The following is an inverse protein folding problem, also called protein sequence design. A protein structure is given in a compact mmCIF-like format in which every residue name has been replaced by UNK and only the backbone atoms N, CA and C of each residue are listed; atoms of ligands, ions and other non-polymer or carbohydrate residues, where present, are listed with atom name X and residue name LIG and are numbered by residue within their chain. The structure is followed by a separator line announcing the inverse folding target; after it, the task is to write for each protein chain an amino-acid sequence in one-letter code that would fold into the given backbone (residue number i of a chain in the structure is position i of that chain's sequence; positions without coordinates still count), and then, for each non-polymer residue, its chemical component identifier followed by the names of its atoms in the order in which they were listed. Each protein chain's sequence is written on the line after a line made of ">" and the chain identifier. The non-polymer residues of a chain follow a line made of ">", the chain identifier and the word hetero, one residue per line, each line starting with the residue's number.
data_IF_864982967252
#
_entry.id   IF_864982967252
#
_cell.length_a   1.000
_cell.length_b   1.000
_cell.length_c   1.000
_cell.angle_alpha   90.00
_cell.angle_beta   90.00
_cell.angle_gamma   90.00
#
_symmetry.space_group_name_H-M   'P 1'
#
loop_
_entity.id
_entity.type
_entity.pdbx_description
1 polymer ?
#
# COMPACT_ATOMS: atom_id res chain seq x y z
N UNK A 1 -59.65 30.03 14.62
CA UNK A 1 -59.05 31.34 14.69
C UNK A 1 -57.74 31.03 13.52
N UNK A 2 -57.41 32.00 12.00
CA UNK A 2 -57.16 32.11 11.01
C UNK A 2 -55.90 33.10 11.62
N UNK A 3 -54.30 33.16 11.52
CA UNK A 3 -53.23 33.72 10.30
C UNK A 3 -52.19 33.52 10.60
N UNK A 4 -51.51 32.87 9.73
CA UNK A 4 -50.67 33.42 8.45
C UNK A 4 -49.25 34.15 8.91
N UNK A 5 -48.14 33.42 8.93
CA UNK A 5 -47.06 33.66 7.89
C UNK A 5 -46.10 34.99 8.69
N UNK A 6 -44.58 34.83 8.57
CA UNK A 6 -43.63 35.37 7.49
C UNK A 6 -42.47 34.72 7.38
N UNK A 7 -42.23 34.32 5.61
CA UNK A 7 -40.89 34.13 5.61
C UNK A 7 -39.92 35.40 5.29
N UNK A 8 -38.64 34.90 5.27
CA UNK A 8 -37.39 35.99 5.08
C UNK A 8 -36.48 35.18 4.32
N UNK A 9 -36.51 35.30 3.37
CA UNK A 9 -35.35 35.10 2.23
C UNK A 9 -34.47 36.34 2.42
N UNK A 10 -33.20 35.82 2.09
CA UNK A 10 -32.17 37.26 1.55
C UNK A 10 -30.95 36.76 0.83
N UNK A 11 -31.03 36.05 -0.45
CA UNK A 11 -29.89 35.95 -1.44
C UNK A 11 -28.68 37.53 -1.27
N UNK A 12 -27.88 37.39 -1.04
CA UNK A 12 -26.89 38.61 -1.55
C UNK A 12 -25.81 38.04 -2.40
N UNK A 13 -25.38 37.78 -3.66
CA UNK A 13 -24.88 37.57 -4.51
C UNK A 13 -23.97 38.88 -5.55
N UNK A 14 -23.00 39.41 -5.30
CA UNK A 14 -22.30 40.26 -6.24
C UNK A 14 -20.93 40.19 -5.62
N UNK A 15 -19.95 40.15 -7.07
CA UNK A 15 -18.62 40.29 -6.68
C UNK A 15 -17.99 41.40 -6.98
N UNK A 16 -16.31 41.02 -6.75
CA UNK A 16 -15.49 42.59 -7.85
C UNK A 16 -14.08 42.25 -6.62
N UNK A 17 -12.74 41.59 -7.62
CA UNK A 17 -12.01 42.19 -8.22
C UNK A 17 -10.97 42.50 -7.69
N UNK A 18 -9.40 41.92 -8.56
CA UNK A 18 -8.48 42.54 -8.49
C UNK A 18 -7.44 42.64 -7.54
N UNK A 19 -5.90 42.07 -8.18
CA UNK A 19 -4.53 42.00 -7.74
C UNK A 19 -3.66 41.06 -8.04
N UNK A 20 -3.53 41.52 -9.73
CA UNK A 20 -2.48 41.12 -10.31
C UNK A 20 -1.56 42.09 -10.14
N UNK A 21 -0.08 41.49 -9.71
CA UNK A 21 1.13 42.06 -9.44
C UNK A 21 1.62 42.22 -10.76
N UNK A 22 1.98 43.23 -11.93
CA UNK A 22 2.88 43.40 -12.97
C UNK A 22 4.57 43.72 -12.20
N UNK A 23 5.09 43.25 -12.52
CA UNK A 23 6.29 42.95 -12.62
C UNK A 23 7.16 44.00 -13.92
N UNK A 24 7.87 45.12 -13.48
CA UNK A 24 8.70 45.86 -14.43
C UNK A 24 9.24 45.52 -14.82
N UNK A 25 9.47 45.91 -16.45
CA UNK A 25 10.49 45.74 -17.52
C UNK A 25 11.46 46.75 -17.19
N UNK A 26 12.74 46.12 -16.70
CA UNK A 26 14.36 46.80 -16.94
C UNK A 26 14.67 45.83 -18.07
N UNK A 27 14.85 47.36 -19.20
CA UNK A 27 15.66 47.35 -20.73
C UNK A 27 16.91 47.17 -20.52
N UNK A 28 17.25 46.26 -20.90
CA UNK A 28 18.98 45.81 -20.89
C UNK A 28 19.84 46.53 -22.47
N UNK A 29 20.20 46.91 -22.58
CA UNK A 29 20.54 47.37 -23.65
C UNK A 29 21.52 46.14 -24.88
N UNK A 30 21.29 45.51 -25.95
CA UNK A 30 21.51 44.87 -26.81
C UNK A 30 22.86 45.54 -27.71
N UNK A 31 24.03 44.63 -27.39
CA UNK A 31 25.19 45.02 -27.70
C UNK A 31 25.43 43.81 -29.00
N UNK A 32 26.41 44.65 -30.33
CA UNK A 32 26.49 43.43 -31.38
C UNK A 32 27.02 42.08 -31.08
N UNK A 33 27.25 41.40 -31.84
CA UNK A 33 28.01 40.08 -31.74
C UNK A 33 29.33 40.48 -32.37
N UNK A 34 30.31 40.24 -31.76
CA UNK A 34 31.61 40.23 -32.36
C UNK A 34 31.65 38.61 -33.09
N UNK A 35 32.13 39.04 -34.63
CA UNK A 35 32.60 37.57 -35.03
C UNK A 35 33.87 36.75 -34.84
N UNK A 36 33.87 36.05 -34.19
CA UNK A 36 35.00 35.63 -33.81
C UNK A 36 35.27 34.20 -34.73
N UNK A 37 36.30 34.20 -35.80
CA UNK A 37 36.92 33.51 -36.80
C UNK A 37 37.75 32.31 -36.27
N UNK A 38 37.16 31.18 -36.79
CA UNK A 38 38.08 30.13 -36.28
C UNK A 38 38.30 29.00 -37.36
N UNK A 39 39.79 29.25 -37.36
CA UNK A 39 40.31 28.60 -38.83
C UNK A 39 39.74 26.91 -38.71
N UNK A 40 39.71 25.92 -39.83
CA UNK A 40 39.72 24.84 -40.19
C UNK A 40 40.93 23.83 -39.31
N UNK A 41 40.76 23.07 -38.41
CA UNK A 41 41.44 22.66 -38.16
C UNK A 41 41.57 20.85 -38.87
N UNK A 42 42.48 20.73 -39.68
CA UNK A 42 42.36 19.59 -40.57
C UNK A 42 43.16 18.15 -39.74
N UNK A 43 42.07 17.88 -39.02
CA UNK A 43 42.32 16.27 -38.00
C UNK A 43 42.89 15.24 -39.52
N UNK A 44 43.89 14.81 -39.68
CA UNK A 44 44.44 13.38 -40.49
C UNK A 44 43.68 12.05 -39.48
N UNK A 45 42.67 11.67 -39.96
CA UNK A 45 42.57 10.17 -39.97
C UNK A 45 43.24 9.21 -39.86
N UNK A 46 44.13 8.13 -39.83
CA UNK A 46 45.21 7.43 -39.81
C UNK A 46 43.97 6.18 -39.36
N UNK A 47 43.81 5.20 -40.20
CA UNK A 47 43.70 3.56 -40.46
C UNK A 47 44.58 3.00 -39.84
N UNK A 48 43.69 1.89 -38.40
CA UNK A 48 44.22 1.17 -38.03
C UNK A 48 43.17 -0.18 -38.38
N UNK A 49 44.20 -1.18 -37.95
CA UNK A 49 43.28 -2.26 -38.75
C UNK A 49 42.68 -3.03 -38.08
N UNK A 50 41.50 -3.58 -39.41
CA UNK A 50 40.56 -4.98 -38.92
C UNK A 50 40.97 -5.71 -38.07
N UNK A 51 40.54 -6.20 -36.63
CA UNK A 51 39.84 -6.87 -35.49
C UNK A 51 39.11 -8.28 -36.66
N UNK A 52 39.06 -9.37 -36.30
CA UNK A 52 37.84 -10.24 -36.68
C UNK A 52 36.61 -10.17 -35.68
N UNK A 53 35.52 -9.99 -36.10
CA UNK A 53 34.15 -9.74 -35.90
C UNK A 53 33.75 -11.28 -34.88
N UNK A 54 34.10 -10.63 -33.18
CA UNK A 54 32.99 -11.72 -32.24
C UNK A 54 31.53 -11.33 -32.49
N UNK A 55 30.87 -12.00 -32.53
CA UNK A 55 29.40 -12.66 -32.84
C UNK A 55 28.89 -12.48 -31.13
N UNK A 56 28.87 -11.44 -30.34
CA UNK A 56 28.32 -11.23 -29.14
C UNK A 56 26.74 -10.30 -29.40
N UNK A 57 25.88 -11.84 -29.40
CA UNK A 57 24.69 -11.32 -29.37
C UNK A 57 24.24 -10.27 -27.77
N UNK A 58 23.00 -9.35 -28.46
CA UNK A 58 22.94 -8.20 -27.74
C UNK A 58 22.90 -9.08 -26.19
N UNK A 59 23.15 -7.61 -25.26
CA UNK A 59 23.17 -7.97 -23.56
C UNK A 59 21.56 -8.37 -23.11
N UNK A 60 21.17 -9.69 -22.70
CA UNK A 60 19.83 -10.11 -22.17
C UNK A 60 20.63 -10.50 -20.34
N UNK A 61 21.41 -9.55 -19.91
CA UNK A 61 21.85 -10.01 -18.89
C UNK A 61 22.04 -9.16 -17.27
N UNK A 62 21.37 -8.45 -17.50
CA UNK A 62 20.70 -7.28 -16.11
C UNK A 62 19.43 -7.93 -15.56
N UNK A 63 18.38 -7.99 -16.40
CA UNK A 63 17.39 -8.58 -15.75
C UNK A 63 17.07 -9.55 -15.22
N UNK A 64 17.96 -10.59 -15.79
CA UNK A 64 18.03 -12.36 -15.13
C UNK A 64 18.40 -12.60 -13.96
N UNK A 65 19.26 -11.32 -13.42
CA UNK A 65 20.66 -11.80 -12.21
C UNK A 65 19.59 -11.18 -11.05
N UNK A 66 18.54 -10.04 -11.14
CA UNK A 66 18.03 -9.95 -9.55
C UNK A 66 17.06 -11.17 -9.45
N UNK A 67 16.63 -11.83 -9.93
CA UNK A 67 15.70 -12.99 -9.63
C UNK A 67 16.08 -14.12 -9.72
N UNK A 68 17.26 -14.90 -9.41
CA UNK A 68 17.26 -16.47 -8.63
C UNK A 68 16.17 -16.72 -7.82
N UNK A 69 15.31 -17.04 -8.61
CA UNK A 69 14.10 -16.78 -7.83
C UNK A 69 12.90 -18.22 -7.73
N UNK A 70 13.00 -19.12 -6.62
CA UNK A 70 11.86 -19.56 -5.99
C UNK A 70 10.72 -19.24 -6.42
N UNK A 71 10.29 -19.35 -8.11
CA UNK A 71 8.75 -19.10 -7.80
C UNK A 71 7.58 -18.72 -6.92
N UNK A 72 7.92 -20.25 -6.26
CA UNK A 72 6.77 -19.98 -5.25
C UNK A 72 6.80 -18.97 -4.64
N UNK A 73 8.41 -18.20 -3.81
CA UNK A 73 8.12 -16.85 -2.91
C UNK A 73 7.14 -16.25 -3.99
N UNK A 74 7.97 -15.82 -5.07
CA UNK A 74 7.03 -14.49 -6.39
C UNK A 74 5.51 -14.70 -6.30
N UNK A 75 5.00 -16.15 -6.49
CA UNK A 75 3.70 -16.72 -6.50
C UNK A 75 2.96 -16.03 -5.02
N UNK A 76 3.62 -16.00 -4.52
CA UNK A 76 2.82 -16.17 -3.16
C UNK A 76 3.28 -14.64 -2.67
N UNK A 77 3.82 -13.90 -2.51
CA UNK A 77 4.41 -12.26 -2.82
C UNK A 77 3.55 -11.80 -3.48
N UNK A 78 2.74 -11.87 -4.32
CA UNK A 78 1.52 -11.54 -5.67
C UNK A 78 0.51 -11.88 -4.97
N UNK A 79 0.34 -12.85 -4.12
CA UNK A 79 -0.77 -13.32 -4.33
C UNK A 79 -1.83 -13.73 -4.58
N UNK A 80 -1.41 -14.97 -5.44
CA UNK A 80 -1.67 -15.50 -6.70
C UNK A 80 -3.03 -16.89 -5.58
N UNK A 81 -2.75 -16.99 -4.93
CA UNK A 81 -3.79 -17.85 -4.27
C UNK A 81 -5.17 -16.68 -3.67
N UNK A 82 -4.85 -15.69 -4.04
CA UNK A 82 -6.37 -15.07 -3.66
C UNK A 82 -6.97 -14.39 -5.07
N UNK A 83 -6.11 -15.10 -6.35
CA UNK A 83 -7.22 -14.54 -7.18
C UNK A 83 -8.78 -14.75 -7.20
N UNK A 84 -9.45 -13.85 -7.75
CA UNK A 84 -10.93 -14.44 -8.21
C UNK A 84 -12.06 -14.25 -6.80
N UNK A 85 -11.31 -13.53 -5.41
CA UNK A 85 -11.75 -13.85 -5.00
C UNK A 85 -13.43 -12.55 -4.05
N UNK A 86 -13.89 -12.88 -3.40
CA UNK A 86 -15.27 -11.48 -2.67
C UNK A 86 -14.09 -10.92 -2.24
N UNK A 87 -14.65 -9.42 -2.27
CA UNK A 87 -14.42 -8.49 -1.44
C UNK A 87 -14.39 -8.58 0.11
N UNK A 88 -13.18 -8.54 0.59
CA UNK A 88 -12.36 -8.91 2.06
C UNK A 88 -12.73 -7.38 3.02
N UNK A 89 -13.62 -7.39 4.08
CA UNK A 89 -13.96 -6.04 4.62
C UNK A 89 -13.03 -6.15 5.51
N UNK A 90 -12.53 -7.16 6.18
CA UNK A 90 -11.53 -7.66 7.37
C UNK A 90 -12.51 -7.62 8.74
N UNK A 91 -13.76 -7.90 8.64
CA UNK A 91 -14.56 -7.94 9.81
C UNK A 91 -13.93 -9.30 10.39
N UNK A 92 -14.09 -9.65 11.93
CA UNK A 92 -14.04 -11.08 12.61
C UNK A 92 -14.27 -11.01 14.04
N UNK A 93 -15.18 -12.02 14.78
CA UNK A 93 -15.07 -12.37 15.93
C UNK A 93 -13.63 -12.38 16.89
N UNK A 94 -12.90 -12.62 16.10
CA UNK A 94 -11.82 -12.76 16.97
C UNK A 94 -10.65 -11.98 16.65
N UNK A 95 -9.70 -12.13 18.35
CA UNK A 95 -8.55 -11.42 18.06
C UNK A 95 -7.51 -11.09 16.87
N UNK A 96 -7.74 -11.59 15.95
CA UNK A 96 -6.52 -11.66 14.60
C UNK A 96 -6.25 -10.25 13.98
N UNK A 97 -4.83 -9.44 13.40
CA UNK A 97 -4.78 -8.73 13.43
C UNK A 97 -3.35 -8.83 12.16
N UNK A 98 -4.49 -8.28 10.98
CA UNK A 98 -3.64 -8.10 9.58
C UNK A 98 -3.10 -6.83 9.38
N UNK A 99 -1.87 -6.73 9.41
CA UNK A 99 -1.23 -4.80 9.02
C UNK A 99 -1.14 -4.78 7.09
N UNK A 100 -1.72 -3.88 6.66
CA UNK A 100 -1.32 -3.31 5.95
C UNK A 100 -1.21 -2.14 5.68
N UNK A 101 -0.36 -1.50 4.05
CA UNK A 101 0.15 -0.35 4.18
C UNK A 101 -0.40 -0.08 2.80
N UNK A 102 -0.69 1.66 2.87
CA UNK A 102 -0.80 2.01 1.19
C UNK A 102 -0.01 3.63 0.87
N UNK A 103 -0.20 3.62 -0.69
CA UNK A 103 0.37 4.42 -1.65
C UNK A 103 1.77 4.38 -1.75
N UNK A 104 3.03 3.62 -0.89
CA UNK A 104 4.17 3.66 -1.20
C UNK A 104 4.49 2.36 -2.55
N UNK A 105 5.65 2.32 -2.58
CA UNK A 105 6.85 2.88 -1.76
C UNK A 105 7.40 3.78 -1.50
N UNK A 106 7.71 4.98 -0.59
CA UNK A 106 7.85 5.66 -0.14
C UNK A 106 9.91 5.62 -0.09
N UNK A 107 10.74 6.15 -0.62
CA UNK A 107 12.11 6.04 -0.43
C UNK A 107 13.09 6.06 1.06
N UNK A 108 12.58 6.64 1.67
CA UNK A 108 12.79 7.52 2.89
C UNK A 108 12.26 6.63 4.30
N UNK A 109 10.63 6.62 4.07
CA UNK A 109 10.31 6.11 5.22
C UNK A 109 9.59 4.12 5.02
N UNK A 110 9.45 3.83 3.83
CA UNK A 110 9.24 2.46 3.60
C UNK A 110 10.60 1.30 4.07
N UNK A 111 11.58 1.62 3.40
CA UNK A 111 13.01 1.24 3.91
C UNK A 111 13.27 1.30 5.63
N UNK A 112 12.67 1.78 6.15
CA UNK A 112 12.48 2.03 7.50
C UNK A 112 11.59 1.28 8.31
N UNK A 113 10.27 1.22 7.55
CA UNK A 113 8.88 0.30 8.21
C UNK A 113 9.62 -1.05 8.14
N UNK A 114 10.46 -1.43 6.74
CA UNK A 114 10.68 -2.99 6.61
C UNK A 114 11.37 -3.68 7.19
N UNK A 115 12.25 -2.40 7.74
CA UNK A 115 13.07 -2.90 9.59
C UNK A 115 12.62 -3.05 10.79
N UNK A 116 11.59 -2.56 11.03
CA UNK A 116 10.96 -2.55 11.92
C UNK A 116 9.92 -4.08 12.16
N UNK A 117 9.23 -4.53 10.82
CA UNK A 117 8.88 -5.50 10.05
C UNK A 117 10.01 -7.03 10.60
N UNK A 118 11.06 -6.74 10.11
CA UNK A 118 12.04 -7.52 10.07
C UNK A 118 12.20 -8.10 11.81
N UNK A 119 12.79 -6.99 12.59
CA UNK A 119 12.62 -6.71 14.06
C UNK A 119 11.64 -7.15 14.88
N UNK A 120 10.08 -6.89 14.28
CA UNK A 120 9.05 -7.73 14.90
C UNK A 120 8.60 -9.43 14.57
N UNK A 121 9.25 -9.48 13.25
CA UNK A 121 8.28 -10.79 12.82
C UNK A 121 7.35 -10.78 11.90
N UNK A 122 7.06 -9.63 11.84
CA UNK A 122 6.20 -9.01 11.50
C UNK A 122 5.84 -9.20 9.57
N UNK A 123 4.66 -9.90 8.59
CA UNK A 123 4.47 -9.61 7.99
C UNK A 123 3.37 -9.05 7.18
N UNK A 124 3.12 -8.06 6.49
CA UNK A 124 1.77 -7.23 6.07
C UNK A 124 1.92 -7.42 4.20
N UNK A 125 0.70 -6.60 3.95
CA UNK A 125 0.42 -6.53 2.71
C UNK A 125 0.79 -5.10 2.32
N UNK A 126 1.26 -4.78 0.91
CA UNK A 126 1.39 -3.69 0.64
C UNK A 126 0.72 -3.12 -0.95
N UNK A 127 -0.14 -1.93 -0.46
CA UNK A 127 -0.84 -1.93 -1.66
C UNK A 127 -0.35 -0.62 -2.44
N UNK A 128 0.30 -0.94 -3.70
CA UNK A 128 1.21 0.18 -4.11
C UNK A 128 0.69 0.83 -5.13
N UNK A 129 1.09 2.04 -5.51
CA UNK A 129 0.83 3.49 -6.11
C UNK A 129 1.74 3.32 -7.37
N UNK A 130 1.84 3.21 -8.34
CA UNK A 130 2.92 2.64 -9.50
C UNK A 130 3.60 4.10 -10.65
N UNK A 131 2.82 5.61 -10.44
CA UNK A 131 3.18 6.76 -10.87
C UNK A 131 4.72 7.16 -10.65
N UNK A 132 5.00 6.51 -9.47
CA UNK A 132 6.43 6.93 -9.33
C UNK A 132 7.62 5.71 -9.23
N UNK A 133 6.96 4.74 -9.45
CA UNK A 133 8.22 3.88 -10.05
C UNK A 133 9.31 3.86 -10.99
N UNK A 134 10.05 4.60 -10.67
CA UNK A 134 10.87 4.55 -11.71
C UNK A 134 12.49 3.64 -11.78
N UNK A 135 13.19 3.90 -12.57
CA UNK A 135 13.54 2.45 -13.01
C UNK A 135 15.05 2.36 -11.79
N UNK A 136 15.66 0.97 -12.81
CA UNK A 136 16.86 0.58 -12.05
C UNK A 136 17.89 1.69 -12.23
N UNK A 137 18.32 1.97 -10.63
CA UNK A 137 19.45 2.79 -10.71
C UNK A 137 20.69 2.72 -9.33
N UNK A 138 21.82 3.49 -10.30
CA UNK A 138 22.94 2.68 -8.83
C UNK A 138 23.34 3.14 -8.32
N UNK A 139 22.86 4.52 -7.08
CA UNK A 139 23.37 4.87 -6.17
C UNK A 139 22.14 5.44 -5.13
N UNK A 140 21.04 4.87 -4.91
CA UNK A 140 19.95 5.23 -4.09
C UNK A 140 18.83 4.02 -4.06
N UNK A 141 18.69 3.28 -3.29
CA UNK A 141 17.34 2.36 -3.89
C UNK A 141 16.23 3.20 -4.39
N UNK A 142 15.73 3.04 -5.31
CA UNK A 142 14.82 3.19 -6.36
C UNK A 142 13.79 2.99 -5.93
N UNK A 143 12.74 2.85 -6.31
CA UNK A 143 11.32 2.38 -5.56
C UNK A 143 10.80 1.49 -6.69
N UNK A 144 11.78 0.76 -7.42
CA UNK A 144 11.56 -0.59 -7.97
C UNK A 144 12.66 -1.16 -6.73
N UNK A 145 13.81 -1.10 -6.53
CA UNK A 145 14.37 -1.36 -5.61
C UNK A 145 13.76 -2.04 -4.10
N UNK A 146 13.01 -0.96 -3.54
CA UNK A 146 12.19 -0.64 -2.68
C UNK A 146 10.91 -2.09 -2.77
N UNK A 147 10.63 -2.04 -4.05
CA UNK A 147 9.20 -2.72 -4.28
C UNK A 147 9.70 -4.74 -4.16
N UNK A 148 10.96 -4.19 -4.94
CA UNK A 148 11.49 -5.81 -5.04
C UNK A 148 11.68 -6.11 -3.76
N UNK A 149 12.72 -5.86 -2.88
CA UNK A 149 12.63 -5.57 -1.51
C UNK A 149 11.41 -6.63 -0.36
N UNK A 150 10.44 -5.28 -0.80
CA UNK A 150 9.11 -6.04 -0.10
C UNK A 150 8.53 -7.59 -0.16
N UNK A 151 8.75 -7.34 -1.78
CA UNK A 151 8.17 -9.07 -2.53
C UNK A 151 9.38 -10.22 -1.99
N UNK A 152 10.88 -9.85 -1.51
CA UNK A 152 11.71 -10.75 -1.43
C UNK A 152 11.97 -10.85 0.31
N UNK A 153 11.04 -9.87 0.97
CA UNK A 153 11.13 -10.14 2.72
C UNK A 153 10.04 -10.94 2.82
N UNK A 154 8.93 -11.58 1.67
CA UNK A 154 7.72 -12.10 2.02
C UNK A 154 6.65 -11.43 2.01
N UNK A 155 6.76 -9.93 1.88
CA UNK A 155 5.52 -9.41 2.42
C UNK A 155 4.61 -9.53 0.72
N UNK A 156 3.64 -9.37 0.83
CA UNK A 156 2.54 -9.15 -0.41
C UNK A 156 2.19 -7.60 -0.85
N UNK A 157 2.12 -7.77 -2.20
CA UNK A 157 2.32 -6.93 -3.13
C UNK A 157 1.12 -6.43 -3.46
N UNK A 158 -0.11 -5.90 -3.61
CA UNK A 158 -1.19 -5.83 -4.00
C UNK A 158 -1.15 -4.05 -4.92
N UNK A 159 -2.08 -4.00 -5.72
CA UNK A 159 -1.86 -2.54 -6.62
C UNK A 159 -3.02 -1.82 -5.85
N UNK A 160 -2.82 -0.42 -6.17
CA UNK A 160 -3.38 0.76 -5.63
C UNK A 160 -3.26 1.90 -6.75
N UNK A 161 -3.97 1.25 -8.06
CA UNK A 161 -3.83 2.14 -9.04
C UNK A 161 -2.29 2.65 -9.31
N UNK A 162 -2.24 3.93 -10.32
CA UNK A 162 -1.33 4.45 -10.71
C UNK A 162 -1.26 5.74 -9.86
N UNK A 163 -1.62 6.64 -9.81
CA UNK A 163 -1.72 8.02 -9.22
C UNK A 163 -3.14 7.94 -8.04
N UNK A 164 -3.17 7.08 -7.75
CA UNK A 164 -4.52 7.11 -6.70
C UNK A 164 -5.72 8.06 -7.02
N UNK A 165 -6.40 7.94 -8.32
CA UNK A 165 -7.80 8.35 -8.27
C UNK A 165 -8.65 7.73 -7.98
N UNK A 166 -9.94 8.25 -7.76
CA UNK A 166 -11.40 7.70 -7.01
C UNK A 166 -11.73 6.94 -8.25
N UNK A 167 -11.44 6.00 -8.55
CA UNK A 167 -11.89 5.43 -9.87
C UNK A 167 -13.53 5.21 -10.26
N UNK A 168 -14.51 5.46 -9.19
CA UNK A 168 -15.77 5.84 -9.48
C UNK A 168 -16.30 7.10 -10.38
N UNK A 169 -15.36 7.70 -10.15
CA UNK A 169 -15.39 9.45 -10.28
C UNK A 169 -14.38 9.29 -12.37
N UNK A 170 -13.64 8.08 -12.67
CA UNK A 170 -13.43 8.40 -14.08
C UNK A 170 -14.16 7.22 -14.83
N UNK A 171 -14.15 8.01 -16.11
CA UNK A 171 -14.58 7.17 -17.25
C UNK A 171 -14.31 6.06 -17.16
N UNK A 172 -14.65 4.94 -17.80
CA UNK A 172 -14.59 3.65 -17.92
C UNK A 172 -12.95 3.13 -18.48
N UNK A 173 -12.88 3.84 -19.73
CA UNK A 173 -11.31 3.55 -20.05
C UNK A 173 -10.12 4.05 -19.17
N UNK A 174 -10.34 5.38 -18.47
CA UNK A 174 -9.39 5.79 -17.54
C UNK A 174 -9.42 4.85 -16.23
N UNK A 175 -10.26 4.26 -15.91
CA UNK A 175 -10.11 3.33 -14.75
C UNK A 175 -9.44 2.44 -15.26
N UNK A 176 -9.37 1.62 -16.25
CA UNK A 176 -8.95 0.36 -16.77
C UNK A 176 -7.80 0.50 -16.61
N UNK A 177 -7.27 1.89 -17.70
CA UNK A 177 -5.72 2.42 -17.98
C UNK A 177 -4.84 2.34 -16.84
N UNK A 178 -5.84 2.97 -15.54
CA UNK A 178 -5.05 2.95 -13.90
C UNK A 178 -4.97 1.65 -13.68
N UNK A 179 -6.08 0.33 -13.50
CA UNK A 179 -5.70 -0.89 -13.70
C UNK A 179 -4.53 -1.40 -13.90
N UNK A 180 -4.72 -1.44 -15.39
CA UNK A 180 -3.51 -2.59 -15.92
C UNK A 180 -2.19 -2.11 -15.97
N UNK A 181 -2.17 0.31 -15.95
CA UNK A 181 -0.37 0.17 -16.41
C UNK A 181 -0.31 -0.28 -14.89
N UNK A 182 -0.36 0.00 -13.44
CA UNK A 182 -0.34 -0.42 -12.23
C UNK A 182 0.27 -1.59 -12.27
N UNK A 183 -0.42 -2.76 -13.03
CA UNK A 183 -0.51 -4.11 -13.11
C UNK A 183 0.62 -4.30 -13.95
N UNK A 184 0.50 -3.75 -14.67
CA UNK A 184 1.70 -3.74 -15.64
C UNK A 184 3.35 -3.17 -15.00
N UNK A 185 3.20 -2.22 -14.53
CA UNK A 185 4.53 -2.03 -13.59
C UNK A 185 4.64 -2.88 -12.38
N UNK A 186 3.92 -3.32 -11.56
CA UNK A 186 4.47 -4.07 -10.61
C UNK A 186 4.91 -5.37 -10.96
N UNK A 187 4.24 -5.76 -12.13
CA UNK A 187 4.71 -7.37 -12.62
C UNK A 187 5.52 -7.26 -13.30
N UNK A 188 6.81 -6.17 -14.04
CA UNK A 188 7.76 -5.99 -14.66
C UNK A 188 8.54 -5.65 -13.32
N UNK A 189 8.68 -5.41 -11.93
CA UNK A 189 9.39 -5.26 -10.95
C UNK A 189 9.92 -6.10 -10.53
N UNK A 190 8.26 -7.07 -10.02
CA UNK A 190 8.03 -7.89 -8.88
C UNK A 190 8.41 -9.59 -9.79
N UNK A 191 8.19 -9.42 -11.25
CA UNK A 191 8.33 -10.65 -11.49
C UNK A 191 6.68 -11.38 -11.87
N UNK A 192 5.80 -10.64 -11.15
CA UNK A 192 4.54 -11.10 -11.51
C UNK A 192 3.29 -10.48 -11.48
N UNK A 193 2.37 -10.79 -11.52
CA UNK A 193 1.08 -9.98 -11.81
C UNK A 193 0.39 -10.12 -10.18
N UNK A 194 0.16 -8.85 -9.73
CA UNK A 194 -0.44 -8.62 -8.38
C UNK A 194 -2.20 -8.97 -8.37
N UNK A 195 -2.61 -9.55 -7.37
CA UNK A 195 -4.00 -10.64 -7.67
C UNK A 195 -4.64 -9.65 -6.10
N UNK A 196 -4.12 -9.04 -5.54
CA UNK A 196 -4.54 -8.18 -4.52
C UNK A 196 -4.79 -7.00 -5.06
N UNK A 197 -5.88 -6.17 -4.93
CA UNK A 197 -6.21 -4.61 -5.24
C UNK A 197 -6.69 -3.81 -4.11
N UNK A 198 -6.80 -2.92 -3.87
CA UNK A 198 -7.64 -1.68 -2.90
C UNK A 198 -7.63 -0.61 -3.74
N UNK A 199 -8.82 -0.43 -3.91
CA UNK A 199 -9.74 0.80 -4.44
C UNK A 199 -9.18 2.18 -3.95
N UNK A 200 -8.05 3.14 -4.20
CA UNK A 200 -8.12 4.43 -3.53
C UNK A 200 -9.08 4.91 -2.53
N UNK A 201 -8.97 5.65 -1.65
CA UNK A 201 -9.71 5.75 -0.43
C UNK A 201 -10.78 4.65 -0.17
N UNK A 202 -10.51 3.51 -0.38
CA UNK A 202 -11.83 2.59 -0.40
C UNK A 202 -13.36 2.61 -1.71
N UNK A 203 -13.20 3.78 -2.56
CA UNK A 203 -13.93 3.54 -3.33
C UNK A 203 -14.18 3.34 -4.23
N UNK A 204 -15.69 2.67 -3.90
CA UNK A 204 -16.13 1.62 -4.87
C UNK A 204 -17.44 2.02 -5.41
N UNK A 205 -18.18 1.28 -6.49
CA UNK A 205 -18.92 1.18 -7.50
C UNK A 205 -19.15 -0.33 -7.81
N UNK A 206 -20.59 -0.82 -8.43
CA UNK A 206 -20.73 -2.10 -8.87
C UNK A 206 -20.53 -1.95 -10.25
N UNK A 207 -19.45 -0.90 -10.95
CA UNK A 207 -19.11 -0.82 -12.47
C UNK A 207 -17.66 -0.96 -12.01
N UNK A 208 -17.09 -0.19 -10.83
CA UNK A 208 -15.56 -0.62 -10.51
C UNK A 208 -15.14 -2.19 -9.89
N UNK A 209 -15.98 -2.73 -9.41
CA UNK A 209 -16.06 -3.99 -8.63
C UNK A 209 -16.09 -5.25 -9.64
N UNK A 210 -17.15 -4.77 -10.59
CA UNK A 210 -17.16 -5.12 -11.58
C UNK A 210 -15.57 -5.46 -12.86
N UNK A 211 -14.97 -4.55 -12.58
CA UNK A 211 -13.97 -3.83 -13.30
C UNK A 211 -12.83 -5.20 -13.18
N UNK A 212 -12.49 -5.11 -11.59
CA UNK A 212 -11.86 -5.48 -10.94
C UNK A 212 -11.90 -7.06 -10.97
N UNK A 213 -13.37 -7.42 -10.86
CA UNK A 213 -13.57 -8.98 -10.41
C UNK A 213 -13.44 -9.77 -12.12
N UNK A 214 -13.79 -9.20 -13.32
CA UNK A 214 -13.67 -9.60 -14.43
C UNK A 214 -11.56 -9.75 -14.76
N UNK A 215 -10.86 -8.83 -14.06
CA UNK A 215 -9.54 -9.18 -14.40
C UNK A 215 -9.00 -9.58 -12.51
N UNK A 216 -9.83 -10.89 -12.32
CA UNK A 216 -9.86 -11.59 -11.25
C UNK A 216 -9.04 -11.09 -9.98
N UNK A 217 -8.97 -9.37 -9.93
CA UNK A 217 -8.98 -9.14 -8.73
C UNK A 217 -9.27 -9.54 -7.54
N UNK A 218 -8.72 -9.85 -5.84
CA UNK A 218 -9.75 -9.70 -4.68
C UNK A 218 -9.23 -8.43 -4.07
N UNK A 219 -10.25 -7.82 -4.22
CA UNK A 219 -10.52 -6.15 -3.34
C UNK A 219 -10.10 -6.88 -1.69
N UNK A 220 -9.30 -6.16 -1.44
CA UNK A 220 -9.06 -6.23 0.24
C UNK A 220 -8.84 -4.73 0.82
N UNK A 221 -9.97 -4.72 1.61
CA UNK A 221 -10.34 -3.14 2.29
C UNK A 221 -9.82 -3.46 4.00
N UNK A 222 -10.58 -2.64 4.94
CA UNK A 222 -9.94 -2.69 6.50
C UNK A 222 -11.53 -2.33 7.12
N UNK A 223 -11.19 -2.53 8.03
CA UNK A 223 -12.00 -2.11 9.34
C UNK A 223 -11.33 -1.26 10.47
N UNK A 224 -9.91 -1.30 10.40
CA UNK A 224 -9.44 -0.85 11.51
C UNK A 224 -8.55 -0.02 10.92
N UNK A 225 -9.20 1.84 10.66
CA UNK A 225 -8.38 2.46 9.89
C UNK A 225 -7.92 3.51 11.02
N UNK A 226 -6.66 3.92 11.09
CA UNK A 226 -5.88 4.29 11.64
C UNK A 226 -5.83 6.03 11.47
N UNK A 227 -5.97 6.25 11.05
CA UNK A 227 -6.54 8.12 10.83
C UNK A 227 -5.03 8.75 10.45
N UNK A 228 -4.25 7.61 10.00
CA UNK A 228 -2.92 8.25 10.10
C UNK A 228 -2.28 9.32 8.91
N UNK A 229 -3.54 9.51 7.73
CA UNK A 229 -3.27 10.52 6.95
C UNK A 229 -4.08 12.11 7.36
N UNK A 230 -4.55 11.68 8.74
CA UNK A 230 -5.06 12.88 9.76
C UNK A 230 -4.45 13.86 10.63
N UNK A 231 -3.36 13.13 10.70
CA UNK A 231 -2.54 13.43 11.99
C UNK A 231 -1.48 13.54 11.44
N UNK A 232 -0.49 13.96 12.46
CA UNK A 232 1.22 14.12 12.08
C UNK A 232 2.00 13.55 13.41
N UNK A 233 1.47 12.66 14.53
CA UNK A 233 2.25 12.43 15.26
C UNK A 233 2.01 10.49 15.22
N UNK A 234 3.24 9.68 15.99
CA UNK A 234 2.86 8.36 15.85
C UNK A 234 1.99 8.15 17.29
N UNK A 235 2.08 8.63 18.32
CA UNK A 235 0.35 8.52 19.22
C UNK A 235 -0.56 8.80 18.67
N UNK A 236 -0.72 9.59 17.99
CA UNK A 236 -2.14 9.99 17.73
C UNK A 236 -2.58 9.09 16.63
N UNK A 237 -1.62 8.22 15.97
CA UNK A 237 -2.04 7.08 15.26
C UNK A 237 -2.45 6.23 15.99
N UNK A 238 -1.52 5.71 16.82
CA UNK A 238 -1.95 4.53 17.94
C UNK A 238 -3.33 4.87 18.43
N UNK A 239 -3.50 6.00 19.13
CA UNK A 239 -4.26 6.47 19.87
C UNK A 239 -5.90 6.07 19.07
N UNK A 240 -5.54 6.44 17.96
CA UNK A 240 -7.07 6.66 16.93
C UNK A 240 -7.33 5.16 16.13
N UNK A 241 -6.08 4.72 16.10
CA UNK A 241 -6.48 3.41 15.68
C UNK A 241 -7.01 2.33 16.80
N UNK A 242 -6.07 2.66 18.00
CA UNK A 242 -6.73 2.05 19.19
C UNK A 242 -8.33 2.22 19.65
N UNK A 243 -8.50 3.29 19.63
CA UNK A 243 -10.50 3.71 19.39
C UNK A 243 -11.62 3.13 18.65
N UNK A 244 -11.01 3.09 17.57
CA UNK A 244 -11.49 2.15 16.13
C UNK A 244 -11.90 0.73 16.77
N UNK A 245 -10.68 -0.38 16.84
CA UNK A 245 -10.62 -1.45 17.50
C UNK A 245 -11.25 -1.64 18.73
N UNK A 246 -11.00 -1.08 19.71
CA UNK A 246 -12.00 -0.98 20.72
C UNK A 246 -13.71 -0.87 20.48
N UNK A 247 -13.75 0.49 20.08
CA UNK A 247 -15.29 1.04 19.46
C UNK A 247 -15.87 -0.33 18.48
N UNK A 248 -15.59 -0.91 17.55
CA UNK A 248 -15.73 -1.92 16.52
C UNK A 248 -15.87 -3.44 17.76
N UNK A 249 -15.30 -3.87 18.68
CA UNK A 249 -15.53 -4.42 19.55
C UNK A 249 -16.84 -4.72 20.56
N UNK A 250 -16.97 -3.20 20.94
CA UNK A 250 -18.13 -3.24 21.32
C UNK A 250 -19.16 -3.25 20.90
N UNK A 251 -19.37 -2.16 19.66
CA UNK A 251 -20.66 -2.06 18.90
C UNK A 251 -21.16 -3.14 17.93
N UNK A 252 -19.78 -4.15 17.63
CA UNK A 252 -20.04 -4.56 16.42
C UNK A 252 -19.58 -6.73 17.33
N UNK A 253 -18.92 -6.11 18.45
CA UNK A 253 -18.49 -8.15 18.41
C UNK A 253 -17.32 -8.09 17.58
N UNK A 254 -16.80 -7.15 16.36
CA UNK A 254 -15.40 -7.06 15.97
C UNK A 254 -14.21 -6.98 16.63
N UNK A 255 -13.32 -8.15 17.38
CA UNK A 255 -12.58 -8.12 18.06
C UNK A 255 -11.12 -8.11 17.51
N UNK A 256 -10.63 -7.51 16.13
CA UNK A 256 -9.63 -7.55 14.93
C UNK A 256 -10.24 -7.20 14.00
N UNK A 257 -9.32 -7.48 13.03
CA UNK A 257 -9.17 -7.75 11.48
C UNK A 257 -8.13 -6.97 11.09
N UNK A 258 -8.36 -6.21 9.91
CA UNK A 258 -7.32 -5.57 8.84
C UNK A 258 -7.16 -4.40 9.59
N UNK A 259 -5.70 -3.61 9.30
CA UNK A 259 -5.45 -2.21 9.64
C UNK A 259 -5.19 -1.13 8.40
N UNK A 260 -5.33 -0.26 8.02
CA UNK A 260 -5.00 0.48 7.24
C UNK A 260 -3.91 1.33 8.00
N UNK A 261 -2.66 1.18 7.49
CA UNK A 261 -2.10 2.39 7.63
C UNK A 261 -1.22 3.10 6.16
N UNK A 262 -0.76 3.86 5.79
CA UNK A 262 0.23 4.56 4.62
C UNK A 262 1.93 4.85 4.86
N UNK A 263 2.61 4.14 3.98
CA UNK A 263 4.11 3.86 4.79
C UNK A 263 5.09 5.16 4.20
N UNK A 264 4.07 6.20 3.20
CA UNK A 264 4.70 7.30 2.86
C UNK A 264 4.68 8.49 4.16
N UNK A 265 3.97 8.12 4.97
CA UNK A 265 4.14 8.94 6.49
C UNK A 265 4.74 8.20 7.36
N UNK A 266 5.62 8.96 7.39
CA UNK A 266 6.90 9.10 8.72
C UNK A 266 6.40 8.31 10.19
N UNK A 267 5.22 9.10 10.67
CA UNK A 267 4.61 8.95 12.15
C UNK A 267 3.62 7.45 11.99
N UNK A 268 2.95 7.21 10.47
CA UNK A 268 2.74 6.02 10.39
C UNK A 268 3.65 4.78 10.66
N UNK A 269 4.88 4.99 9.89
CA UNK A 269 5.89 3.96 10.13
C UNK A 269 6.29 3.98 11.94
N UNK A 270 6.49 5.20 12.51
CA UNK A 270 6.63 4.90 14.03
C UNK A 270 5.68 4.83 14.79
N UNK A 271 4.23 4.54 14.28
CA UNK A 271 3.22 3.86 14.93
C UNK A 271 3.33 2.59 15.25
N UNK A 272 3.90 1.86 13.82
CA UNK A 272 3.38 0.74 13.58
C UNK A 272 3.98 -0.46 14.98
N UNK A 273 5.31 0.07 15.27
CA UNK A 273 6.51 -0.71 16.53
C UNK A 273 5.46 -0.43 17.72
N UNK A 274 5.32 0.48 17.73
CA UNK A 274 4.10 1.14 19.09
C UNK A 274 2.85 0.30 19.14
N UNK A 275 2.08 0.28 18.07
CA UNK A 275 1.08 -1.11 18.11
C UNK A 275 1.16 -2.00 18.21
N UNK A 276 2.29 -2.82 17.46
CA UNK A 276 3.02 -4.36 18.07
C UNK A 276 3.05 -4.44 19.41
N UNK A 277 3.94 -2.97 19.88
CA UNK A 277 4.08 -3.23 21.63
C UNK A 277 2.69 -3.12 22.52
N UNK A 278 1.51 -2.37 21.97
CA UNK A 278 0.42 -2.54 22.77
C UNK A 278 -0.29 -3.83 22.55
N UNK A 279 -0.20 -3.93 21.43
CA UNK A 279 -0.89 -5.29 21.35
C UNK A 279 -0.11 -6.68 22.47
N UNK A 280 0.39 -6.52 22.21
CA UNK A 280 2.04 -7.59 23.01
C UNK A 280 1.97 -7.02 24.12
N UNK A 281 1.61 -5.95 24.85
CA UNK A 281 1.31 -5.59 26.17
C UNK A 281 -0.27 -6.13 26.76
N UNK A 282 -1.14 -6.22 25.84
CA UNK A 282 -2.57 -6.21 26.05
C UNK A 282 -2.68 -7.60 26.06
N UNK A 283 -1.95 -8.38 25.30
CA UNK A 283 -1.82 -10.20 25.35
C UNK A 283 -1.09 -10.30 26.71
N UNK A 284 -0.36 -9.89 27.51
CA UNK A 284 0.34 -10.14 28.64
C UNK A 284 -1.47 -10.26 30.15
N UNK A 285 -2.19 -9.18 29.84
CA UNK A 285 -3.20 -8.56 30.40
C UNK A 285 -4.26 -10.17 30.33
N UNK A 286 -4.67 -10.35 28.87
CA UNK A 286 -5.40 -10.99 28.33
C UNK A 286 -5.05 -12.47 28.56
N UNK A 287 -3.64 -13.07 28.89
CA UNK A 287 -2.97 -14.41 29.36
C UNK A 287 -3.33 -14.55 30.70
N UNK A 288 -3.18 -13.51 31.44
CA UNK A 288 -4.15 -13.97 32.99
C UNK A 288 -5.40 -13.94 33.45
N UNK A 289 -6.54 -13.34 32.28
CA UNK A 289 -7.90 -13.45 32.34
C UNK A 289 -7.92 -14.53 31.66
N UNK A 290 -7.07 -15.56 31.17
CA UNK A 290 -7.75 -16.48 30.63
C UNK A 290 -8.15 -16.30 29.40
N UNK A 291 -8.14 -15.25 28.38
CA UNK A 291 -9.11 -15.19 27.07
C UNK A 291 -8.16 -15.33 25.76
N UNK A 292 -8.81 -15.23 24.57
CA UNK A 292 -8.02 -14.96 23.47
C UNK A 292 -7.00 -13.85 23.32
N UNK A 293 -6.02 -14.24 22.54
CA UNK A 293 -4.94 -13.71 22.22
C UNK A 293 -4.98 -12.96 21.75
N UNK A 294 -4.40 -11.37 20.81
CA UNK A 294 -4.41 -10.92 19.98
C UNK A 294 -3.06 -11.74 18.77
N UNK A 295 -3.55 -12.20 17.70
CA UNK A 295 -2.47 -13.10 16.45
C UNK A 295 -2.25 -12.05 15.73
N UNK A 296 -1.23 -11.53 15.42
CA UNK A 296 -0.66 -11.03 14.61
C UNK A 296 -0.43 -11.82 13.31
N UNK A 297 -1.60 -11.99 12.02
CA UNK A 297 -1.59 -12.76 11.36
C UNK A 297 -0.78 -12.41 9.78
N UNK A 298 -0.12 -12.87 9.28
CA UNK A 298 0.50 -12.77 7.90
C UNK A 298 -0.17 -13.39 6.73
N UNK A 299 -1.04 -14.16 6.86
CA UNK A 299 -2.07 -14.78 6.03
C UNK A 299 -3.44 -14.22 5.49
N UNK A 300 -3.75 -13.61 4.66
CA UNK A 300 -4.81 -12.85 4.06
C UNK A 300 -5.69 -14.00 4.27
N UNK A 301 -5.54 -15.50 4.13
CA UNK A 301 -6.29 -16.25 3.83
C UNK A 301 -7.30 -16.84 4.81
N UNK A 302 -7.01 -16.01 5.66
CA UNK A 302 -8.36 -15.76 7.29
C UNK A 302 -9.47 -14.93 6.45
N UNK A 303 -9.55 -14.44 6.23
CA UNK A 303 -10.54 -13.06 5.51
C UNK A 303 -10.54 -13.13 3.81
N UNK A 304 -10.32 -14.69 3.82
CA UNK A 304 -10.52 -14.74 2.45
C UNK A 304 -11.65 -15.69 1.80
N UNK A 305 -12.43 -15.60 0.72
CA UNK A 305 -13.32 -16.41 0.26
C UNK A 305 -13.34 -16.46 -0.88
N UNK A 306 -12.88 -17.51 -2.01
CA UNK A 306 -12.92 -17.77 -3.25
C UNK A 306 -14.54 -17.11 -4.12
N UNK A 307 -14.84 -16.75 -5.14
CA UNK A 307 -16.16 -16.04 -5.60
C UNK A 307 -16.62 -17.33 -5.83
N UNK A 308 -18.08 -18.27 -5.64
CA UNK A 308 -18.92 -19.04 -6.29
C UNK A 308 -19.66 -18.58 -7.64
N UNK A 309 -19.95 -19.57 -8.29
CA UNK A 309 -21.26 -19.04 -9.52
C UNK A 309 -22.20 -18.71 -8.82
N UNK A 310 -22.56 -17.50 -9.53
CA UNK A 310 -23.56 -16.83 -9.30
C UNK A 310 -23.54 -15.38 -8.60
N UNK A 311 -22.12 -15.58 -7.66
CA UNK A 311 -21.80 -14.28 -6.69
C UNK A 311 -21.70 -13.00 -7.40
N UNK A 312 -22.50 -11.90 -7.40
CA UNK A 312 -22.42 -10.45 -7.78
C UNK A 312 -21.02 -10.16 -7.96
N UNK A 313 -20.60 -8.62 -8.36
CA UNK A 313 -19.13 -8.67 -8.35
C UNK A 313 -18.71 -7.81 -7.41
N UNK A 314 -20.10 -7.27 -6.18
CA UNK A 314 -20.09 -6.23 -5.46
C UNK A 314 -19.33 -7.47 -4.05
N UNK A 315 -20.10 -8.91 -4.29
CA UNK A 315 -20.09 -9.08 -3.17
C UNK A 315 -18.97 -9.23 -2.04
N UNK A 316 -19.30 -9.12 -0.93
CA UNK A 316 -18.48 -9.21 0.19
C UNK A 316 -18.08 -10.36 1.18
N UNK A 317 -16.87 -10.93 1.24
CA UNK A 317 -16.77 -12.08 1.98
C UNK A 317 -17.33 -11.96 3.55
N UNK A 318 -17.62 -13.16 4.08
CA UNK A 318 -18.24 -13.06 5.27
C UNK A 318 -17.74 -12.20 6.54
N UNK A 319 -17.49 -12.23 7.79
CA UNK A 319 -16.62 -11.87 8.84
C UNK A 319 -15.62 -13.30 8.74
N UNK A 320 -14.18 -13.53 9.28
CA UNK A 320 -13.49 -14.33 9.13
C UNK A 320 -13.80 -14.89 10.57
N UNK A 321 -13.98 -16.28 9.89
CA UNK A 321 -14.26 -17.13 11.32
C UNK A 321 -13.51 -18.37 11.48
N UNK A 322 -12.08 -18.41 11.63
CA UNK A 322 -11.40 -19.64 11.51
C UNK A 322 -11.85 -20.77 12.10
N UNK A 323 -11.59 -21.92 11.65
CA UNK A 323 -11.76 -23.29 12.41
C UNK A 323 -10.91 -23.45 13.58
N UNK A 324 -11.98 -23.92 14.56
CA UNK A 324 -11.80 -24.23 16.05
C UNK A 324 -10.58 -24.97 16.23
N UNK A 325 -10.23 -25.44 15.12
CA UNK A 325 -8.82 -26.27 15.17
C UNK A 325 -7.57 -25.20 14.99
N UNK A 326 -8.11 -24.74 13.73
CA UNK A 326 -7.05 -23.73 13.43
C UNK A 326 -6.71 -22.51 14.64
N UNK A 327 -7.42 -21.93 14.87
CA UNK A 327 -7.67 -20.71 16.47
C UNK A 327 -7.10 -21.67 17.64
N UNK A 328 -7.35 -22.48 18.10
CA UNK A 328 -6.86 -23.44 18.96
C UNK A 328 -5.05 -23.89 18.84
N UNK A 329 -5.18 -24.03 17.45
CA UNK A 329 -3.79 -24.24 17.36
C UNK A 329 -2.76 -23.03 17.71
N UNK A 330 -3.50 -21.85 17.07
CA UNK A 330 -2.38 -20.67 16.48
C UNK A 330 -2.45 -19.80 18.33
N UNK A 331 -3.55 -19.88 19.36
CA UNK A 331 -4.22 -19.60 20.44
C UNK A 331 -2.97 -20.38 21.35
N UNK A 332 -2.43 -21.67 21.17
CA UNK A 332 -1.22 -22.57 22.16
C UNK A 332 -0.44 -21.99 21.96
N UNK A 333 -0.04 -21.59 20.53
CA UNK A 333 1.58 -20.61 19.96
C UNK A 333 1.61 -19.75 21.07
N UNK A 334 0.37 -18.74 20.86
CA UNK A 334 0.66 -17.58 21.53
C UNK A 334 0.71 -17.10 22.78
N UNK A 335 -0.36 -18.08 23.19
CA UNK A 335 -0.22 -18.15 24.93
C UNK A 335 1.83 -18.82 25.48
N UNK A 336 2.22 -19.79 24.58
CA UNK A 336 3.66 -19.97 25.09
C UNK A 336 4.43 -19.36 24.90
N UNK A 337 4.61 -18.41 23.64
CA UNK A 337 4.87 -17.10 23.30
C UNK A 337 5.15 -15.90 24.32
N UNK A 338 3.81 -15.90 24.64
CA UNK A 338 3.20 -14.67 25.73
C UNK A 338 4.03 -14.94 27.28
N UNK A 339 4.02 -16.34 27.64
CA UNK A 339 4.15 -16.65 28.99
C UNK A 339 5.90 -16.05 28.99
N UNK A 340 6.83 -16.26 28.09
CA UNK A 340 7.56 -15.89 27.85
C UNK A 340 8.10 -14.62 27.72
N UNK A 341 7.59 -13.86 26.90
CA UNK A 341 7.68 -12.56 26.84
C UNK A 341 7.45 -11.82 28.29
N UNK A 342 5.74 -12.06 28.86
CA UNK A 342 5.39 -11.13 29.71
C UNK A 342 6.12 -11.32 31.29
N UNK A 343 6.65 -12.62 31.29
CA UNK A 343 7.80 -12.29 32.51
C UNK A 343 9.34 -11.68 32.37
N UNK A 344 9.29 -11.38 31.22
CA UNK A 344 10.70 -10.51 31.28
C UNK A 344 9.96 -9.68 31.15
N UNK A 345 8.85 -8.61 30.78
CA UNK A 345 8.28 -7.17 31.22
C UNK A 345 8.21 -7.26 32.47
N UNK A 346 7.62 -8.50 33.68
CA UNK A 346 7.66 -8.01 34.86
C UNK A 346 8.84 -7.51 35.48
N UNK A 347 10.30 -8.37 34.93
CA UNK A 347 11.36 -8.07 35.49
C UNK A 347 12.70 -6.49 35.08
N UNK A 348 11.52 -5.98 34.22
CA UNK A 348 12.87 -4.93 33.85
C UNK A 348 11.68 -4.07 34.63
#
# INVERSE_FOLDING_TARGET
>A
MRWKTLLGSLTCLLALAGGALLAEHGQVHASAPTRVSLDPVHVRIAAAPTAPASTLAPERREADMVFGHDETRVRHAVGEAFRGGRIVTGATPHRLILFTFDDGPDRRSTPRLLRYLDETGVRAVFFVTTSRIEGLGSRVDTQADILRDIARRGHLVGSHTVDHPQLPLLETDEAIAQIEESQAAIERVVGARPWLFRPPGGSRSPRVDRLLADRGYTQLLWNLGSGDFQVRTADDVVDTWRRVLERRERENGERGGIILLHDTHPWSVEAFPRIVDWLRRRNCELLDQGEELYDIVDDPALFFAARQSGDDASTEAAPATPTETVLALRQRRLRAEARQRCQRLATR
#
